data_IF_145675453369
#
_entry.id   IF_145675453369
#
_cell.length_a   1.000
_cell.length_b   1.000
_cell.length_c   1.000
_cell.angle_alpha   90.00
_cell.angle_beta   90.00
_cell.angle_gamma   90.00
#
_symmetry.space_group_name_H-M   'P 1'
#
loop_
_entity.id
_entity.type
_entity.pdbx_description
1 polymer ?
#
# COMPACT_ATOMS: atom_id res chain seq x y z
N UNK A 1 11.90 79.94 -22.97
CA UNK A 1 12.65 79.25 -21.35
C UNK A 1 12.03 78.86 -20.72
N UNK A 2 10.71 79.39 -20.61
CA UNK A 2 9.69 78.40 -19.14
C UNK A 2 9.12 76.92 -19.51
N UNK A 3 8.88 77.12 -20.82
CA UNK A 3 8.32 75.74 -21.59
C UNK A 3 9.45 74.84 -21.38
N UNK A 4 10.97 74.78 -21.62
CA UNK A 4 11.83 73.90 -21.55
C UNK A 4 11.99 73.23 -20.56
N UNK A 5 12.10 74.30 -19.22
CA UNK A 5 11.89 74.18 -17.77
C UNK A 5 10.67 72.58 -17.37
N UNK A 6 9.70 73.19 -18.02
CA UNK A 6 8.64 72.23 -17.77
C UNK A 6 8.26 70.68 -17.60
N UNK A 7 8.95 70.72 -19.49
CA UNK A 7 9.61 69.41 -20.15
C UNK A 7 10.51 68.69 -19.58
N UNK A 8 11.98 69.29 -19.22
CA UNK A 8 12.53 68.63 -18.39
C UNK A 8 12.26 68.33 -17.08
N UNK A 9 10.83 68.72 -16.52
CA UNK A 9 10.67 68.17 -14.97
C UNK A 9 9.68 67.29 -15.00
N UNK A 10 8.74 66.84 -16.04
CA UNK A 10 8.30 66.13 -16.45
C UNK A 10 8.67 64.80 -16.73
N UNK A 11 10.01 64.66 -17.34
CA UNK A 11 10.97 63.88 -17.90
C UNK A 11 11.67 63.44 -16.74
N UNK A 12 11.92 64.45 -15.78
CA UNK A 12 12.53 63.61 -14.78
C UNK A 12 11.58 63.20 -13.51
N UNK A 13 10.55 63.47 -13.34
CA UNK A 13 9.37 62.68 -12.75
C UNK A 13 9.01 61.79 -13.35
N UNK A 14 9.05 61.37 -14.47
CA UNK A 14 8.42 59.84 -15.55
C UNK A 14 9.70 59.06 -15.24
N UNK A 15 10.74 60.17 -14.83
CA UNK A 15 12.15 58.73 -15.15
C UNK A 15 11.66 58.00 -13.45
N UNK A 16 12.00 58.94 -12.45
CA UNK A 16 11.71 58.70 -10.93
C UNK A 16 10.56 57.74 -10.72
N UNK A 17 9.37 58.00 -11.67
CA UNK A 17 8.25 57.58 -11.41
C UNK A 17 8.33 55.58 -11.69
N UNK A 18 9.21 55.45 -13.15
CA UNK A 18 9.66 54.59 -13.67
C UNK A 18 10.60 54.01 -12.74
N UNK A 19 11.35 54.46 -12.15
CA UNK A 19 12.47 53.39 -11.52
C UNK A 19 12.38 53.44 -9.88
N UNK A 20 11.00 54.02 -9.41
CA UNK A 20 10.40 53.66 -8.28
C UNK A 20 9.23 52.28 -8.38
N UNK A 21 8.10 52.20 -9.51
CA UNK A 21 7.55 51.45 -9.90
C UNK A 21 8.15 49.53 -9.43
N UNK A 22 9.06 49.44 -10.08
CA UNK A 22 9.84 48.14 -9.89
C UNK A 22 9.53 47.58 -8.19
N UNK A 23 9.86 48.41 -7.13
CA UNK A 23 10.24 48.48 -5.46
C UNK A 23 8.58 48.03 -4.98
N UNK A 24 7.54 48.65 -5.58
CA UNK A 24 6.11 48.28 -5.73
C UNK A 24 5.21 47.33 -6.49
N UNK A 25 6.41 46.64 -7.77
CA UNK A 25 5.77 45.36 -8.12
C UNK A 25 6.64 44.03 -7.89
N UNK A 26 7.78 44.27 -7.17
CA UNK A 26 8.47 42.80 -6.85
C UNK A 26 7.50 42.79 -5.09
N UNK A 27 6.91 42.13 -5.49
CA UNK A 27 6.06 41.01 -4.28
C UNK A 27 7.63 40.84 -3.69
N UNK A 28 7.75 41.31 -2.01
CA UNK A 28 9.02 40.49 -1.20
C UNK A 28 8.17 39.11 -0.91
N UNK A 29 9.33 38.38 -1.87
CA UNK A 29 9.49 36.61 -1.34
C UNK A 29 9.27 36.71 -0.39
N UNK A 30 8.10 35.92 -0.14
CA UNK A 30 7.51 35.43 1.64
C UNK A 30 8.80 34.75 1.35
N UNK A 31 8.92 35.38 3.16
CA UNK A 31 10.41 35.11 3.91
C UNK A 31 9.88 33.07 4.65
N UNK A 32 11.03 32.48 3.61
CA UNK A 32 10.62 30.90 3.40
C UNK A 32 11.61 30.64 5.11
N UNK A 33 11.69 31.36 5.80
CA UNK A 33 12.47 31.07 7.43
C UNK A 33 11.37 30.27 7.79
N UNK A 34 10.00 30.64 7.84
CA UNK A 34 9.37 29.64 8.53
C UNK A 34 9.52 28.75 8.41
N UNK A 35 8.72 28.06 7.44
CA UNK A 35 9.24 26.89 6.79
C UNK A 35 10.23 26.32 7.15
N UNK A 36 11.66 26.58 7.73
CA UNK A 36 12.67 25.77 7.32
C UNK A 36 12.37 25.83 9.17
N UNK A 37 12.13 26.73 9.46
CA UNK A 37 12.39 26.44 11.16
C UNK A 37 10.83 25.58 11.50
N UNK A 38 9.98 25.53 10.90
CA UNK A 38 8.94 24.56 11.00
C UNK A 38 9.45 22.73 10.39
N UNK A 39 10.18 22.54 9.47
CA UNK A 39 10.92 21.95 8.72
C UNK A 39 11.96 20.94 9.79
N UNK A 40 12.96 22.31 10.48
CA UNK A 40 13.81 21.38 11.26
C UNK A 40 13.16 21.19 12.75
N UNK A 41 12.06 21.67 12.90
CA UNK A 41 11.52 21.34 13.91
C UNK A 41 11.13 19.90 14.29
N UNK A 42 10.25 19.55 12.77
CA UNK A 42 9.96 17.94 12.21
C UNK A 42 10.78 17.30 12.06
N UNK A 43 11.93 17.28 11.73
CA UNK A 43 12.91 16.24 11.80
C UNK A 43 13.25 16.16 13.48
N UNK A 44 13.69 16.87 14.39
CA UNK A 44 14.20 16.86 15.69
C UNK A 44 13.04 16.24 16.52
N UNK A 45 12.31 16.43 16.33
CA UNK A 45 10.89 15.89 16.60
C UNK A 45 11.00 14.59 16.45
N UNK A 46 11.06 14.34 15.09
CA UNK A 46 11.42 12.58 14.66
C UNK A 46 12.81 11.73 14.95
N UNK A 47 13.73 12.86 15.30
CA UNK A 47 14.48 12.33 15.97
C UNK A 47 14.69 11.87 17.09
N UNK A 48 13.98 12.90 17.98
CA UNK A 48 13.97 12.45 19.72
C UNK A 48 13.01 11.69 19.89
N UNK A 49 11.72 10.87 19.43
CA UNK A 49 11.02 9.98 18.94
C UNK A 49 11.67 8.54 18.77
N UNK A 50 12.64 8.89 17.76
CA UNK A 50 13.31 7.28 17.52
C UNK A 50 14.37 7.66 18.90
N UNK A 51 15.30 8.30 19.63
CA UNK A 51 16.11 8.42 19.95
C UNK A 51 15.58 7.59 21.65
N UNK A 52 14.29 8.14 21.73
CA UNK A 52 13.83 7.38 22.96
C UNK A 52 12.87 5.79 23.21
N UNK A 53 13.06 5.25 21.48
CA UNK A 53 12.14 4.18 21.36
C UNK A 53 10.54 4.18 21.18
N UNK A 54 9.93 5.82 21.39
CA UNK A 54 8.59 5.58 21.34
C UNK A 54 8.35 5.84 19.95
N UNK A 55 8.76 6.16 19.21
CA UNK A 55 8.35 6.25 17.83
C UNK A 55 8.55 4.59 16.99
N UNK A 56 8.85 4.01 17.82
CA UNK A 56 8.60 2.22 17.42
C UNK A 56 7.57 1.60 17.83
N UNK A 57 7.46 2.13 19.02
CA UNK A 57 6.62 1.54 20.12
C UNK A 57 5.17 2.24 20.04
N UNK A 58 4.86 3.38 19.46
CA UNK A 58 3.74 3.57 18.66
C UNK A 58 3.35 2.90 17.67
N UNK A 59 4.05 3.03 16.61
CA UNK A 59 3.90 1.91 15.62
C UNK A 59 3.39 0.51 15.69
N UNK A 60 4.29 0.02 16.70
CA UNK A 60 4.07 -1.30 17.04
C UNK A 60 2.80 -1.57 17.58
N UNK A 61 2.46 -0.81 18.14
CA UNK A 61 1.31 -1.08 19.40
C UNK A 61 -0.17 -0.08 18.37
N UNK A 62 -0.19 0.47 17.41
CA UNK A 62 -0.64 1.09 16.45
C UNK A 62 -1.63 2.45 17.50
N UNK A 63 -0.57 2.68 18.32
CA UNK A 63 -1.29 3.69 19.02
C UNK A 63 -0.98 5.60 18.87
N UNK A 64 -2.08 5.22 17.84
CA UNK A 64 -2.40 6.44 17.41
C UNK A 64 -2.82 7.69 18.11
N UNK A 65 -3.12 7.83 18.84
CA UNK A 65 -3.94 8.54 20.14
C UNK A 65 -2.41 9.36 20.74
N UNK A 66 -1.60 8.21 21.31
CA UNK A 66 -1.03 9.32 22.52
C UNK A 66 0.42 9.55 21.16
N UNK A 67 0.45 9.06 19.82
CA UNK A 67 1.79 9.33 18.94
C UNK A 67 1.29 10.83 18.83
N UNK A 68 -0.24 11.38 18.39
CA UNK A 68 -0.78 12.19 17.93
C UNK A 68 -0.72 13.41 19.59
N UNK A 69 -1.04 12.58 20.78
CA UNK A 69 -0.87 13.72 21.73
C UNK A 69 1.06 14.28 21.77
N UNK A 70 1.44 13.23 21.70
CA UNK A 70 3.36 13.33 21.41
C UNK A 70 3.78 14.83 20.64
N UNK A 71 3.52 14.64 19.60
CA UNK A 71 3.27 15.48 18.42
C UNK A 71 2.77 16.71 18.82
N UNK A 72 1.57 16.74 19.32
CA UNK A 72 1.23 18.02 19.47
C UNK A 72 1.98 18.69 20.62
N UNK A 73 2.80 18.16 21.44
CA UNK A 73 3.43 18.66 22.37
C UNK A 73 4.97 18.88 21.80
N UNK A 74 5.57 18.74 21.39
CA UNK A 74 6.99 18.65 20.39
C UNK A 74 6.86 19.72 19.23
N UNK A 75 5.54 19.64 18.18
CA UNK A 75 5.37 21.00 17.54
C UNK A 75 5.13 22.26 17.89
N UNK A 76 4.78 23.37 17.02
CA UNK A 76 5.17 24.64 17.31
C UNK A 76 3.54 24.56 17.25
N UNK A 77 2.48 25.32 18.60
CA UNK A 77 0.79 25.27 18.61
C UNK A 77 0.61 25.54 17.68
N UNK A 78 0.84 26.16 16.55
CA UNK A 78 0.33 27.15 14.90
C UNK A 78 0.20 25.93 13.67
N UNK A 79 1.01 25.11 14.35
CA UNK A 79 0.82 23.99 13.09
C UNK A 79 0.08 22.93 13.15
N UNK A 80 -0.39 22.16 12.29
CA UNK A 80 -1.02 20.44 12.31
C UNK A 80 0.02 19.78 11.10
N UNK A 81 -0.58 18.28 11.37
CA UNK A 81 0.69 17.27 10.81
C UNK A 81 -0.09 16.24 10.56
N UNK A 82 0.14 15.35 9.42
CA UNK A 82 -0.30 14.19 9.25
C UNK A 82 1.03 13.04 9.36
N UNK A 83 0.70 11.99 10.17
CA UNK A 83 1.91 10.85 9.97
C UNK A 83 1.45 10.08 9.01
N UNK A 84 2.15 9.65 8.06
CA UNK A 84 2.28 8.06 7.12
C UNK A 84 3.60 7.15 7.62
N UNK A 85 3.31 6.22 7.65
CA UNK A 85 3.87 4.78 8.13
C UNK A 85 4.17 4.53 6.45
N UNK A 86 5.33 3.81 6.39
CA UNK A 86 5.48 3.27 5.05
C UNK A 86 6.63 1.85 5.25
N UNK A 87 6.39 1.36 4.25
CA UNK A 87 7.41 -0.55 4.34
C UNK A 87 7.52 -1.87 5.42
N UNK A 88 5.96 -1.59 5.97
CA UNK A 88 5.13 -2.46 6.79
C UNK A 88 3.66 -2.47 6.68
N UNK A 89 3.11 -3.66 7.03
CA UNK A 89 1.84 -4.07 6.61
C UNK A 89 0.91 -2.76 8.06
N UNK A 90 -0.15 -2.64 7.03
CA UNK A 90 -1.45 -2.23 7.93
C UNK A 90 -1.62 -2.81 9.67
N UNK A 91 -1.71 -1.92 10.40
CA UNK A 91 -2.26 -2.74 11.41
C UNK A 91 -3.57 -3.28 11.30
N UNK A 92 -4.90 -2.58 10.91
CA UNK A 92 -5.90 -3.36 10.31
C UNK A 92 -6.01 -3.21 9.03
N UNK A 93 -6.28 -4.36 8.16
CA UNK A 93 -6.58 -4.93 6.86
C UNK A 93 -8.05 -5.06 6.82
N UNK A 94 -8.72 -4.22 6.36
CA UNK A 94 -10.09 -4.39 5.99
C UNK A 94 -10.07 -4.95 4.80
N UNK A 95 -10.69 -6.55 4.59
CA UNK A 95 -11.17 -7.36 3.14
C UNK A 95 -12.46 -7.31 2.93
N UNK A 96 -12.83 -6.63 1.58
CA UNK A 96 -14.41 -7.02 1.52
C UNK A 96 -14.17 -8.17 0.44
N UNK A 97 -15.13 -9.19 0.91
CA UNK A 97 -15.64 -10.02 -0.25
C UNK A 97 -16.69 -10.18 -0.73
N UNK A 98 -16.91 -10.34 -2.45
CA UNK A 98 -17.71 -10.20 -3.15
C UNK A 98 -17.79 -11.66 -3.23
N UNK A 99 -18.39 -12.53 -2.31
CA UNK A 99 -18.88 -13.35 -2.13
C UNK A 99 -20.34 -14.07 -1.36
N UNK A 100 -20.73 -15.74 -1.53
CA UNK A 100 -21.64 -15.93 -0.61
C UNK A 100 -21.14 -15.92 0.80
N UNK A 101 -22.26 -16.50 1.85
CA UNK A 101 -22.17 -16.53 3.35
C UNK A 101 -20.92 -17.66 3.32
N UNK A 102 -20.86 -18.50 2.70
CA UNK A 102 -20.63 -19.74 3.14
C UNK A 102 -19.13 -20.02 1.98
N UNK A 103 -18.86 -19.08 1.22
CA UNK A 103 -17.49 -18.80 0.82
C UNK A 103 -16.93 -17.35 1.69
N UNK A 104 -17.12 -16.29 2.68
CA UNK A 104 -17.11 -15.65 3.40
C UNK A 104 -16.70 -16.56 4.78
N UNK A 105 -17.37 -17.29 5.28
CA UNK A 105 -16.79 -18.39 6.32
C UNK A 105 -15.66 -18.86 5.52
N UNK A 106 -15.65 -19.46 4.22
CA UNK A 106 -14.19 -20.56 4.03
C UNK A 106 -12.71 -19.13 4.17
N UNK A 107 -13.08 -18.06 3.47
CA UNK A 107 -12.50 -16.80 3.51
C UNK A 107 -11.88 -16.53 5.15
N UNK A 108 -12.67 -16.59 6.11
CA UNK A 108 -12.45 -16.13 7.40
C UNK A 108 -11.57 -17.48 8.08
N UNK A 109 -12.08 -18.74 8.06
CA UNK A 109 -11.27 -19.92 8.22
C UNK A 109 -9.28 -19.94 7.40
N UNK A 110 -9.76 -19.30 5.85
CA UNK A 110 -8.51 -19.37 5.61
C UNK A 110 -7.54 -17.92 6.37
N UNK A 111 -7.96 -17.12 6.38
CA UNK A 111 -7.14 -16.05 7.54
C UNK A 111 -7.50 -16.46 9.15
N UNK A 112 -7.73 -17.33 9.91
CA UNK A 112 -7.45 -17.99 11.03
C UNK A 112 -6.62 -18.08 11.20
N UNK A 113 -5.76 -17.74 12.71
CA UNK A 113 -6.15 -16.34 13.25
C UNK A 113 -6.55 -14.90 12.71
N UNK A 114 -7.70 -14.09 12.90
CA UNK A 114 -7.69 -13.02 12.22
C UNK A 114 -6.91 -11.69 13.05
N UNK A 115 -6.52 -12.39 14.18
CA UNK A 115 -5.87 -11.33 14.91
C UNK A 115 -4.82 -12.10 14.81
N UNK A 116 -3.09 -11.30 14.94
CA UNK A 116 -2.19 -12.38 14.78
C UNK A 116 -0.96 -11.14 15.37
N UNK A 117 0.22 -12.04 15.77
CA UNK A 117 1.53 -11.33 15.66
C UNK A 117 2.61 -11.47 14.75
N UNK A 118 2.81 -10.39 14.04
CA UNK A 118 3.61 -10.65 12.87
C UNK A 118 4.57 -9.36 13.79
N UNK A 119 6.12 -9.55 13.81
CA UNK A 119 7.13 -8.78 14.11
C UNK A 119 6.72 -8.83 15.53
N UNK A 120 6.21 -8.87 16.43
CA UNK A 120 5.94 -8.43 17.67
C UNK A 120 4.89 -7.25 17.62
N UNK A 121 3.94 -6.94 16.26
CA UNK A 121 3.00 -6.07 15.95
C UNK A 121 1.52 -6.68 16.14
N UNK A 122 0.79 -6.71 16.18
CA UNK A 122 -0.27 -6.98 16.38
C UNK A 122 -1.33 -6.19 14.95
N UNK A 123 -1.93 -7.77 14.05
CA UNK A 123 -2.41 -7.47 13.33
C UNK A 123 -3.74 -7.84 13.24
N UNK A 124 -4.55 -7.39 12.70
CA UNK A 124 -5.80 -7.59 12.79
C UNK A 124 -6.91 -7.83 11.34
N UNK A 125 -7.35 -8.61 10.61
CA UNK A 125 -8.16 -8.78 9.52
C UNK A 125 -9.32 -8.61 9.87
N UNK A 126 -10.21 -8.13 9.24
CA UNK A 126 -11.54 -7.81 9.22
C UNK A 126 -11.70 -8.17 7.39
N UNK A 127 -13.17 -8.90 7.70
CA UNK A 127 -13.59 -9.76 6.46
C UNK A 127 -14.97 -9.14 6.43
N UNK A 128 -15.52 -8.89 5.49
CA UNK A 128 -16.98 -8.08 5.31
C UNK A 128 -17.56 -8.97 3.76
N UNK A 129 -18.54 -9.14 3.91
CA UNK A 129 -19.06 -9.18 3.04
C UNK A 129 -19.25 -8.00 1.89
N UNK A 130 -19.73 -8.08 0.73
CA UNK A 130 -19.69 -6.89 -0.17
C UNK A 130 -20.94 -6.82 -1.48
N UNK A 131 -20.47 -6.27 -1.87
CA UNK A 131 -21.52 -6.18 -3.28
C UNK A 131 -20.49 -5.40 -4.32
N UNK A 132 -19.94 -5.56 -5.60
CA UNK A 132 -19.39 -4.94 -6.65
C UNK A 132 -19.83 -3.76 -6.84
N UNK A 133 -20.90 -3.36 -6.50
CA UNK A 133 -21.81 -1.97 -6.39
C UNK A 133 -21.46 -1.27 -4.92
N UNK A 134 -21.26 -2.06 -4.36
CA UNK A 134 -21.18 -0.60 -2.83
C UNK A 134 -19.88 -1.61 -1.79
N UNK A 135 -18.63 -0.98 -2.83
CA UNK A 135 -17.60 -0.94 -1.89
C UNK A 135 -17.14 -0.07 -0.63
N UNK A 136 -16.89 -0.65 0.38
CA UNK A 136 -16.88 0.44 1.23
C UNK A 136 -15.18 1.10 1.00
N UNK A 137 -14.93 2.62 1.33
CA UNK A 137 -13.91 3.14 0.54
C UNK A 137 -12.73 3.26 1.41
N UNK A 138 -12.53 2.38 2.41
CA UNK A 138 -11.65 1.46 3.41
C UNK A 138 -11.06 0.74 3.08
N UNK A 139 -11.87 -0.46 2.56
CA UNK A 139 -11.71 -1.43 2.17
C UNK A 139 -10.22 -1.71 0.73
N UNK A 140 -9.28 -2.21 1.34
CA UNK A 140 -7.80 -2.00 0.58
C UNK A 140 -8.01 -3.40 -0.10
N UNK A 141 -8.35 -4.85 0.30
CA UNK A 141 -8.39 -6.28 -0.36
C UNK A 141 -10.07 -6.46 -0.80
N UNK A 142 -10.09 -6.97 -2.32
CA UNK A 142 -11.55 -6.94 -2.58
C UNK A 142 -11.00 -8.89 -2.72
N UNK A 143 -11.84 -9.56 -2.03
CA UNK A 143 -11.86 -11.12 -2.50
C UNK A 143 -13.20 -11.26 -3.03
N UNK A 144 -12.47 -12.48 -4.45
CA UNK A 144 -13.35 -13.08 -5.12
C UNK A 144 -13.38 -14.73 -5.15
N UNK A 145 -14.42 -15.40 -5.05
CA UNK A 145 -14.48 -16.57 -5.20
C UNK A 145 -14.74 -17.26 -6.59
N UNK A 146 -14.30 -18.15 -7.06
CA UNK A 146 -14.31 -18.44 -8.57
C UNK A 146 -14.50 -17.64 -9.44
N UNK A 147 -14.14 -18.04 -10.81
CA UNK A 147 -14.72 -17.39 -12.47
C UNK A 147 -15.77 -16.40 -12.33
N UNK A 148 -15.60 -14.97 -12.40
CA UNK A 148 -16.29 -14.08 -11.78
C UNK A 148 -16.21 -13.40 -13.73
N UNK A 149 -17.02 -13.04 -14.47
CA UNK A 149 -16.85 -12.64 -15.53
C UNK A 149 -16.98 -10.94 -15.30
N UNK A 150 -15.87 -10.36 -14.74
CA UNK A 150 -15.74 -8.75 -14.39
C UNK A 150 -15.78 -7.95 -15.41
N UNK A 151 -15.78 -8.20 -16.72
CA UNK A 151 -15.80 -7.09 -18.07
C UNK A 151 -17.43 -6.14 -17.45
N UNK A 152 -18.65 -6.27 -16.98
CA UNK A 152 -19.66 -5.32 -16.64
C UNK A 152 -18.97 -4.29 -15.27
N UNK A 153 -17.94 -4.79 -14.51
CA UNK A 153 -17.63 -4.23 -13.15
C UNK A 153 -16.31 -3.00 -13.63
N UNK A 154 -15.66 -3.35 -15.14
CA UNK A 154 -14.57 -2.63 -15.13
C UNK A 154 -14.78 -1.15 -14.86
N UNK A 155 -15.41 -0.19 -15.19
CA UNK A 155 -15.16 1.41 -14.44
C UNK A 155 -14.91 1.02 -12.52
N UNK A 156 -15.76 0.54 -11.95
CA UNK A 156 -15.69 0.37 -10.43
C UNK A 156 -14.44 -0.25 -9.96
N UNK A 157 -13.95 -1.73 -10.92
CA UNK A 157 -12.62 -1.93 -10.59
C UNK A 157 -11.37 -1.53 -10.51
N UNK A 158 -11.60 -0.62 -11.66
CA UNK A 158 -11.19 0.41 -12.31
C UNK A 158 -10.49 1.58 -11.25
N UNK A 159 -11.29 2.09 -11.27
CA UNK A 159 -11.23 2.89 -9.98
C UNK A 159 -11.09 2.63 -8.39
N UNK A 160 -10.88 1.41 -8.04
CA UNK A 160 -10.42 0.44 -7.07
C UNK A 160 -9.28 0.56 -7.10
N UNK A 161 -9.00 -0.10 -7.83
CA UNK A 161 -7.31 -0.24 -8.53
C UNK A 161 -6.42 1.07 -8.42
N UNK A 162 -7.02 2.44 -9.23
CA UNK A 162 -6.81 4.04 -9.20
C UNK A 162 -6.55 4.03 -7.53
N UNK A 163 -7.37 3.60 -6.84
CA UNK A 163 -6.97 4.24 -4.78
C UNK A 163 -6.07 3.59 -4.25
N UNK A 164 -5.38 2.88 -5.30
CA UNK A 164 -4.72 1.65 -4.73
C UNK A 164 -5.00 0.57 -3.68
N UNK A 165 -6.19 -0.35 -4.10
CA UNK A 165 -7.37 -1.06 -3.73
C UNK A 165 -6.22 -2.30 -4.52
N UNK A 166 -6.40 -3.65 -3.92
CA UNK A 166 -6.23 -5.05 -4.66
C UNK A 166 -7.18 -5.89 -4.84
N UNK A 167 -7.13 -6.43 -5.84
CA UNK A 167 -8.25 -7.40 -6.31
C UNK A 167 -7.65 -8.70 -6.09
N UNK A 168 -8.13 -9.63 -5.16
CA UNK A 168 -7.88 -10.81 -5.18
C UNK A 168 -8.70 -11.90 -5.22
N UNK A 169 -8.48 -12.80 -5.92
CA UNK A 169 -9.05 -13.98 -6.74
C UNK A 169 -8.96 -15.15 -6.24
N UNK A 170 -9.92 -15.91 -5.70
CA UNK A 170 -9.42 -17.86 -5.68
C UNK A 170 -9.92 -18.26 -6.83
N UNK A 171 -9.50 -18.32 -7.76
CA UNK A 171 -10.31 -19.61 -8.85
C UNK A 171 -9.21 -20.23 -9.73
N UNK A 172 -10.27 -21.50 -10.24
CA UNK A 172 -9.04 -22.15 -11.01
C UNK A 172 -9.71 -21.85 -12.14
N UNK A 173 -9.11 -21.89 -13.92
CA UNK A 173 -9.29 -21.07 -14.73
C UNK A 173 -8.88 -22.42 -15.91
N UNK A 174 -9.84 -21.98 -16.80
CA UNK A 174 -9.66 -22.65 -18.44
C UNK A 174 -8.81 -22.07 -19.29
N UNK A 175 -8.04 -22.77 -20.39
CA UNK A 175 -7.86 -22.03 -21.24
C UNK A 175 -8.40 -20.38 -21.50
N UNK A 176 -9.51 -20.61 -22.11
CA UNK A 176 -10.50 -19.23 -22.49
C UNK A 176 -10.72 -18.67 -21.23
N UNK A 177 -11.00 -19.03 -20.36
CA UNK A 177 -11.08 -17.95 -18.85
C UNK A 177 -9.68 -17.13 -18.77
N UNK A 178 -8.76 -17.82 -18.35
CA UNK A 178 -7.58 -17.07 -18.60
C UNK A 178 -7.18 -16.04 -19.60
N UNK A 179 -7.80 -16.50 -20.94
CA UNK A 179 -7.29 -15.06 -21.98
C UNK A 179 -8.53 -14.16 -22.29
N UNK A 180 -9.40 -14.51 -21.64
CA UNK A 180 -10.40 -13.46 -20.71
C UNK A 180 -9.38 -12.00 -20.51
N UNK A 181 -10.15 -11.16 -21.08
CA UNK A 181 -9.66 -9.40 -21.68
C UNK A 181 -9.18 -9.11 -20.32
N UNK A 182 -9.81 -9.13 -19.17
CA UNK A 182 -9.44 -8.68 -17.56
C UNK A 182 -8.13 -9.94 -16.68
N UNK A 183 -8.83 -10.88 -17.20
CA UNK A 183 -7.59 -12.09 -17.15
C UNK A 183 -6.09 -11.68 -17.46
N UNK A 184 -6.35 -11.70 -18.76
CA UNK A 184 -5.09 -11.17 -19.25
C UNK A 184 -4.26 -9.78 -19.16
N UNK A 185 -4.93 -8.77 -19.12
CA UNK A 185 -4.91 -7.59 -18.66
C UNK A 185 -4.47 -7.19 -17.13
N UNK A 186 -4.99 -7.07 -16.94
CA UNK A 186 -5.49 -7.15 -14.96
C UNK A 186 -4.55 -7.78 -14.18
N UNK A 187 -4.63 -9.25 -14.39
CA UNK A 187 -3.94 -9.95 -13.47
C UNK A 187 -2.69 -10.76 -14.40
N UNK A 188 -2.74 -10.04 -15.70
CA UNK A 188 -1.57 -10.82 -16.34
C UNK A 188 -1.20 -11.65 -16.45
N UNK A 189 -2.42 -13.05 -16.87
CA UNK A 189 -2.62 -14.22 -16.81
C UNK A 189 -2.04 -14.54 -18.06
N UNK A 190 -1.59 -15.18 -18.43
CA UNK A 190 -1.31 -15.93 -19.88
C UNK A 190 -1.02 -17.62 -20.17
N UNK A 191 -1.79 -18.21 -20.64
CA UNK A 191 -1.67 -19.88 -20.82
C UNK A 191 -0.88 -19.98 -20.88
N UNK A 192 -0.39 -21.43 -20.47
CA UNK A 192 0.87 -22.34 -20.93
C UNK A 192 0.48 -23.57 -21.64
N UNK A 193 0.53 -23.77 -23.13
CA UNK A 193 -0.54 -24.70 -23.42
C UNK A 193 0.34 -25.97 -23.23
N UNK A 194 1.86 -26.30 -22.34
CA UNK A 194 2.61 -27.09 -22.18
C UNK A 194 1.89 -28.34 -20.79
N UNK A 195 1.71 -29.07 -21.33
CA UNK A 195 0.95 -30.38 -20.01
C UNK A 195 2.80 -30.49 -18.76
N UNK A 196 2.42 -29.83 -17.70
CA UNK A 196 3.63 -30.28 -16.56
C UNK A 196 2.97 -31.20 -15.62
N UNK A 197 3.34 -32.17 -15.58
CA UNK A 197 2.68 -33.15 -14.09
C UNK A 197 3.50 -32.97 -12.82
N UNK A 198 3.02 -32.64 -11.87
CA UNK A 198 3.18 -32.78 -10.31
C UNK A 198 4.16 -32.09 -10.13
N UNK A 199 4.55 -31.60 -8.90
CA UNK A 199 5.84 -30.70 -8.57
C UNK A 199 5.07 -30.37 -7.01
N UNK A 200 6.35 -29.99 -6.44
CA UNK A 200 6.00 -30.06 -5.11
C UNK A 200 6.20 -27.90 -5.26
N UNK A 201 5.27 -27.71 -4.68
CA UNK A 201 4.97 -26.39 -5.34
C UNK A 201 6.18 -25.02 -4.12
N UNK A 202 6.99 -23.96 -4.66
CA UNK A 202 7.15 -23.08 -3.86
C UNK A 202 7.51 -21.66 -4.07
N UNK A 203 8.03 -20.67 -3.78
CA UNK A 203 8.17 -19.66 -3.71
C UNK A 203 9.08 -18.80 -5.36
N UNK A 204 8.44 -18.58 -5.73
CA UNK A 204 9.90 -18.20 -7.03
C UNK A 204 11.07 -16.99 -7.04
N UNK A 205 11.86 -17.63 -6.78
CA UNK A 205 13.10 -16.97 -6.51
C UNK A 205 12.80 -16.06 -5.30
N UNK A 206 12.45 -16.59 -4.27
CA UNK A 206 12.69 -15.56 -3.26
C UNK A 206 13.43 -14.81 -2.80
N UNK A 207 14.94 -14.59 -3.12
CA UNK A 207 16.09 -14.36 -2.91
C UNK A 207 16.10 -12.86 -3.49
N UNK A 208 15.16 -13.01 -4.82
CA UNK A 208 15.29 -11.45 -5.27
C UNK A 208 14.58 -10.53 -4.94
N UNK A 209 14.91 -9.02 -3.97
CA UNK A 209 14.51 -8.07 -4.05
C UNK A 209 13.74 -7.67 -5.14
N UNK A 210 13.56 -7.63 -6.39
CA UNK A 210 12.65 -6.89 -7.08
C UNK A 210 11.78 -7.49 -7.45
N UNK A 211 11.45 -8.95 -7.36
CA UNK A 211 10.39 -9.88 -7.49
C UNK A 211 9.36 -9.95 -6.72
N UNK A 212 8.30 -10.10 -7.28
CA UNK A 212 7.05 -10.12 -5.77
C UNK A 212 6.90 -11.27 -5.23
N UNK A 213 7.51 -12.47 -5.59
CA UNK A 213 7.83 -13.85 -4.34
C UNK A 213 8.65 -13.26 -3.29
N UNK A 214 9.47 -12.33 -3.23
CA UNK A 214 10.29 -11.89 -2.50
C UNK A 214 10.06 -11.20 -1.41
N UNK A 215 8.84 -10.32 -1.92
CA UNK A 215 8.33 -9.17 -1.04
C UNK A 215 6.97 -10.20 -0.17
N UNK A 216 5.99 -11.25 -0.56
CA UNK A 216 5.14 -12.30 0.10
C UNK A 216 5.91 -13.23 1.21
N UNK A 217 7.35 -13.81 0.54
CA UNK A 217 7.91 -14.97 1.52
C UNK A 217 8.26 -13.98 2.67
N UNK A 218 8.69 -12.79 2.71
CA UNK A 218 9.40 -11.71 3.41
C UNK A 218 8.07 -12.04 4.50
N UNK A 219 6.74 -11.69 4.12
CA UNK A 219 5.74 -12.33 5.17
C UNK A 219 5.81 -13.20 5.53
N UNK A 220 5.26 -13.99 4.57
CA UNK A 220 5.45 -15.80 5.41
C UNK A 220 6.34 -16.48 6.10
N UNK A 221 7.33 -16.20 5.94
CA UNK A 221 8.62 -16.27 6.82
C UNK A 221 8.39 -15.93 8.20
N UNK A 222 7.61 -14.68 8.49
CA UNK A 222 7.59 -13.70 9.42
C UNK A 222 6.42 -13.76 10.62
N UNK A 223 5.56 -14.81 9.64
CA UNK A 223 3.90 -15.04 10.13
C UNK A 223 3.95 -16.13 11.41
N UNK A 224 3.53 -15.52 12.63
CA UNK A 224 3.72 -16.64 13.81
C UNK A 224 2.98 -17.78 13.09
N UNK A 225 3.06 -19.27 13.88
CA UNK A 225 2.46 -20.80 13.93
C UNK A 225 3.28 -20.89 12.48
N UNK A 226 3.86 -20.65 11.84
CA UNK A 226 4.12 -21.36 10.22
C UNK A 226 5.14 -22.90 10.32
N UNK A 227 4.34 -23.30 9.84
CA UNK A 227 4.83 -25.10 9.18
C UNK A 227 5.96 -24.89 8.30
N UNK A 228 6.99 -25.59 8.15
CA UNK A 228 8.15 -25.03 7.83
C UNK A 228 8.22 -25.07 6.08
N UNK A 229 10.05 -24.24 5.74
CA UNK A 229 11.13 -24.43 4.49
C UNK A 229 10.01 -23.63 3.32
N UNK A 230 9.03 -23.50 3.15
CA UNK A 230 8.38 -22.50 1.96
C UNK A 230 8.19 -22.92 0.68
N UNK A 231 8.05 -25.10 0.63
CA UNK A 231 7.67 -26.18 0.09
C UNK A 231 6.11 -26.34 0.30
N UNK A 232 5.28 -26.17 -0.46
CA UNK A 232 4.01 -26.45 -0.07
C UNK A 232 3.41 -28.00 -1.31
N UNK A 233 2.98 -28.68 -0.20
CA UNK A 233 2.20 -29.85 -0.24
C UNK A 233 1.36 -30.33 -1.02
N UNK A 234 -0.04 -29.04 -0.54
CA UNK A 234 -0.95 -28.93 -1.14
C UNK A 234 -1.34 -28.52 -2.39
N UNK A 235 -0.41 -27.80 -3.03
CA UNK A 235 -0.17 -26.71 -4.24
C UNK A 235 0.56 -27.60 -5.25
N UNK A 236 -0.27 -28.46 -6.27
CA UNK A 236 0.44 -29.28 -6.93
C UNK A 236 -0.10 -30.09 -7.81
N UNK A 237 -1.84 -30.01 -7.87
CA UNK A 237 -2.33 -30.55 -9.35
C UNK A 237 -2.07 -29.85 -10.15
N UNK A 238 -1.56 -29.69 -11.38
CA UNK A 238 -1.54 -28.84 -12.52
C UNK A 238 -1.93 -29.60 -13.85
N UNK A 239 -3.07 -30.13 -13.73
CA UNK A 239 -3.79 -30.69 -14.50
C UNK A 239 -5.17 -29.78 -14.62
N UNK A 240 -5.32 -28.71 -13.80
CA UNK A 240 -6.29 -27.65 -14.36
C UNK A 240 -4.73 -26.81 -13.57
N UNK A 241 -5.21 -25.36 -14.12
CA UNK A 241 -4.38 -23.83 -14.31
C UNK A 241 -3.17 -24.26 -14.92
N UNK A 242 -2.69 -24.09 -16.41
CA UNK A 242 -1.65 -23.36 -16.85
C UNK A 242 -1.03 -22.36 -16.88
N UNK A 243 -1.24 -21.72 -16.15
CA UNK A 243 -0.46 -20.10 -16.19
C UNK A 243 1.23 -19.96 -15.94
N UNK A 244 1.34 -19.29 -17.04
CA UNK A 244 2.86 -19.41 -17.48
C UNK A 244 3.58 -18.80 -16.20
N UNK A 245 4.74 -18.96 -16.01
CA UNK A 245 5.65 -18.78 -15.09
C UNK A 245 6.59 -17.58 -15.37
N UNK A 246 6.66 -16.33 -14.87
CA UNK A 246 7.00 -15.27 -15.19
C UNK A 246 7.77 -14.25 -13.83
N UNK A 247 8.22 -13.06 -13.98
CA UNK A 247 8.23 -12.37 -12.99
C UNK A 247 7.41 -11.79 -11.87
N UNK A 248 5.95 -12.22 -12.43
CA UNK A 248 4.97 -11.86 -11.59
C UNK A 248 4.21 -13.07 -10.71
N UNK A 249 5.44 -14.50 -10.73
CA UNK A 249 4.80 -15.55 -10.17
C UNK A 249 5.34 -15.44 -8.82
N UNK A 250 4.38 -15.99 -7.90
CA UNK A 250 4.91 -15.69 -6.47
C UNK A 250 4.93 -17.08 -6.02
N UNK A 251 4.22 -18.03 -6.54
CA UNK A 251 4.29 -19.73 -6.02
C UNK A 251 4.26 -20.20 -7.54
N UNK A 252 5.25 -21.15 -7.31
CA UNK A 252 5.04 -22.19 -9.44
C UNK A 252 5.25 -23.41 -9.07
N UNK A 253 4.75 -24.58 -9.31
CA UNK A 253 4.90 -25.63 -9.20
C UNK A 253 5.68 -26.31 -10.87
N UNK A 254 7.08 -26.69 -11.42
CA UNK A 254 7.31 -27.09 -11.97
C UNK A 254 7.25 -26.22 -13.23
N UNK A 255 6.17 -26.01 -14.40
CA UNK A 255 6.01 -24.79 -15.45
C UNK A 255 4.96 -24.35 -15.25
N UNK A 256 4.32 -24.26 -14.32
CA UNK A 256 3.24 -23.73 -14.21
C UNK A 256 3.11 -22.40 -12.89
N UNK A 257 2.39 -21.76 -13.07
CA UNK A 257 2.26 -20.48 -11.87
C UNK A 257 0.72 -20.79 -11.00
N UNK A 258 1.16 -21.19 -9.49
CA UNK A 258 -0.03 -21.37 -8.98
C UNK A 258 -0.37 -19.87 -8.20
N UNK A 259 0.38 -19.09 -7.91
CA UNK A 259 -0.36 -17.86 -7.54
C UNK A 259 0.61 -16.51 -8.09
N UNK A 260 -0.20 -16.18 -8.22
CA UNK A 260 0.66 -14.32 -9.47
C UNK A 260 0.08 -13.13 -8.89
N UNK A 261 0.64 -12.50 -8.81
CA UNK A 261 0.52 -10.96 -8.31
C UNK A 261 1.13 -10.55 -9.13
N UNK A 262 -0.02 -9.31 -9.72
CA UNK A 262 0.56 -8.07 -10.67
C UNK A 262 0.24 -6.51 -9.68
N UNK A 263 1.51 -6.04 -10.13
CA UNK A 263 1.73 -4.33 -9.22
C UNK A 263 1.55 -3.39 -10.06
N UNK A 264 1.26 -2.18 -9.57
CA UNK A 264 0.87 -1.35 -10.96
C UNK A 264 -0.22 -0.98 -11.72
N UNK A 265 -1.02 -2.20 -11.18
CA UNK A 265 -2.03 -2.14 -12.60
C UNK A 265 -2.84 -0.92 -13.16
N UNK A 266 -3.29 0.21 -12.51
CA UNK A 266 -3.92 1.21 -12.17
C UNK A 266 -2.90 2.19 -13.54
N UNK A 267 -3.84 3.20 -14.31
CA UNK A 267 -2.64 4.12 -15.25
C UNK A 267 -1.82 4.99 -14.21
N UNK A 268 -2.21 5.20 -12.73
CA UNK A 268 -1.57 6.08 -12.28
C UNK A 268 -0.43 5.26 -10.94
N UNK A 269 0.05 4.11 -11.86
CA UNK A 269 1.06 3.02 -11.05
C UNK A 269 0.43 2.79 -9.69
N UNK A 270 -0.57 2.62 -9.55
CA UNK A 270 -1.44 2.03 -8.28
C UNK A 270 -2.26 0.70 -7.98
N UNK A 271 -2.73 0.06 -7.24
CA UNK A 271 -3.22 -0.80 -7.52
C UNK A 271 -2.80 -2.24 -7.78
N UNK A 272 -3.20 -3.66 -7.13
CA UNK A 272 -2.40 -4.75 -7.35
C UNK A 272 -3.74 -5.62 -7.97
N UNK A 273 -3.16 -6.83 -8.28
CA UNK A 273 -4.18 -7.97 -8.50
C UNK A 273 -3.54 -9.15 -8.33
N UNK A 274 -4.56 -10.31 -7.59
CA UNK A 274 -4.13 -11.15 -7.15
C UNK A 274 -4.31 -12.38 -7.72
N UNK A 275 -4.25 -13.70 -8.17
CA UNK A 275 -4.93 -14.91 -8.52
C UNK A 275 -3.81 -15.66 -7.87
N UNK A 276 -4.51 -16.52 -7.51
CA UNK A 276 -4.38 -18.07 -6.34
C UNK A 276 -5.08 -19.21 -7.32
N UNK A 277 -4.61 -19.82 -7.45
CA UNK A 277 -4.71 -21.44 -8.29
C UNK A 277 -5.59 -22.46 -7.11
N UNK A 278 -6.08 -23.65 -7.32
CA UNK A 278 -6.21 -25.14 -6.42
C UNK A 278 -6.18 -24.49 -4.71
N UNK A 279 -6.87 -23.33 -4.54
CA UNK A 279 -7.60 -23.28 -3.57
C UNK A 279 -8.49 -24.62 -2.32
N UNK A 280 -8.76 -24.97 -3.56
CA UNK A 280 -9.81 -26.02 -2.68
C UNK A 280 -9.41 -26.98 -1.66
N UNK A 281 -9.88 -27.20 -1.05
CA UNK A 281 -9.82 -27.89 0.80
C UNK A 281 -10.23 -28.58 0.82
N UNK A 282 -9.03 -30.04 0.85
CA UNK A 282 -9.45 -30.97 2.22
C UNK A 282 -8.26 -31.41 2.92
N UNK A 283 -9.22 -30.87 4.43
CA UNK A 283 -8.37 -31.34 5.75
C UNK A 283 -7.06 -30.97 6.29
N UNK A 284 -7.82 -29.90 7.33
CA UNK A 284 -6.79 -30.13 8.94
C UNK A 284 -5.43 -30.90 9.19
N UNK A 285 -4.38 -30.66 7.85
CA UNK A 285 -2.70 -31.32 7.87
C UNK A 285 -2.24 -29.69 7.67
N UNK A 286 -0.88 -30.36 7.41
CA UNK A 286 0.02 -28.89 7.30
C UNK A 286 0.05 -28.25 6.02
N UNK A 287 -0.34 -28.87 5.05
CA UNK A 287 -0.62 -28.13 4.24
C UNK A 287 -1.93 -26.92 3.97
N UNK A 288 -3.07 -27.32 4.62
CA UNK A 288 -3.64 -26.33 4.62
C UNK A 288 -3.01 -25.27 6.29
N UNK A 289 -2.63 -25.47 6.67
CA UNK A 289 -1.86 -24.18 7.68
C UNK A 289 -0.37 -23.45 7.04
N UNK A 290 0.04 -24.32 5.83
CA UNK A 290 0.45 -23.56 5.08
C UNK A 290 0.19 -22.55 3.63
N UNK A 291 -1.41 -22.99 3.33
CA UNK A 291 -2.42 -22.59 2.79
C UNK A 291 -2.62 -21.21 3.43
N UNK A 292 -2.97 -21.46 4.43
CA UNK A 292 -3.34 -20.14 5.25
C UNK A 292 -2.38 -19.17 5.56
N UNK A 293 -1.25 -20.02 5.85
CA UNK A 293 -0.33 -18.22 6.44
C UNK A 293 0.40 -17.74 4.77
N UNK A 294 0.27 -18.63 3.88
CA UNK A 294 0.91 -18.16 2.62
C UNK A 294 -0.25 -17.15 2.40
N UNK A 295 -1.62 -17.16 2.53
CA UNK A 295 -2.86 -16.39 2.26
C UNK A 295 -2.64 -15.13 2.88
N UNK A 296 -2.57 -15.43 3.81
CA UNK A 296 -2.28 -14.19 5.06
C UNK A 296 -1.17 -13.45 4.40
N UNK A 297 0.18 -13.72 4.42
CA UNK A 297 1.63 -13.52 3.80
C UNK A 297 1.08 -12.53 2.46
N UNK A 298 0.39 -12.67 1.72
CA UNK A 298 -0.15 -12.38 0.59
C UNK A 298 -1.08 -11.54 0.61
N UNK A 299 -2.27 -11.33 1.00
CA UNK A 299 -3.10 -10.36 1.89
C UNK A 299 -2.21 -9.40 2.91
N UNK A 300 -1.45 -9.47 3.20
CA UNK A 300 -0.46 -8.32 4.02
C UNK A 300 0.33 -7.77 2.95
N UNK A 301 1.22 -8.13 2.63
CA UNK A 301 1.80 -7.49 1.20
C UNK A 301 0.44 -6.78 0.23
N UNK A 302 -0.92 -7.42 -0.29
CA UNK A 302 -1.70 -6.76 -1.14
C UNK A 302 -2.51 -5.96 -0.35
N UNK A 303 -2.72 -5.32 1.08
CA UNK A 303 -3.06 -4.43 1.83
C UNK A 303 -2.51 -3.25 1.40
N UNK A 304 -1.36 -3.11 1.22
CA UNK A 304 -0.26 -2.26 1.06
C UNK A 304 0.28 -2.17 2.27
N UNK A 305 1.70 -1.34 1.93
CA UNK A 305 2.81 -1.14 3.18
C UNK A 305 2.77 0.62 3.37
N UNK A 306 1.42 1.35 3.33
CA UNK A 306 1.47 2.83 3.27
C UNK A 306 0.12 2.88 4.09
N UNK A 307 -0.10 3.78 5.55
CA UNK A 307 -1.23 3.85 6.15
C UNK A 307 -0.67 4.65 7.02
N UNK A 308 -1.98 5.33 7.14
CA UNK A 308 -1.76 7.03 8.00
C UNK A 308 -2.35 6.59 9.58
N UNK A 309 -1.46 7.32 10.78
CA UNK A 309 -1.61 7.58 11.78
C UNK A 309 -2.49 8.62 12.24
N UNK A 310 -3.04 9.49 11.86
CA UNK A 310 -3.91 9.95 12.35
C UNK A 310 -5.31 9.93 12.76
N UNK A 311 -5.53 10.95 13.72
CA UNK A 311 -7.01 10.44 14.64
C UNK A 311 -8.10 10.84 13.48
N UNK A 312 -8.11 11.59 12.46
CA UNK A 312 -8.84 11.77 11.69
C UNK A 312 -8.25 12.06 10.61
N UNK A 313 -8.95 12.13 8.94
CA UNK A 313 -9.06 12.40 7.78
C UNK A 313 -8.38 13.76 7.45
N UNK A 314 -7.25 13.87 7.71
CA UNK A 314 -6.77 15.34 7.23
C UNK A 314 -6.49 15.40 5.68
N UNK A 315 -6.85 17.02 5.48
CA UNK A 315 -6.13 17.46 4.20
C UNK A 315 -4.49 18.44 4.45
N UNK A 316 -3.88 18.20 4.23
CA UNK A 316 -2.58 19.20 4.29
C UNK A 316 -2.67 20.00 2.93
N UNK A 317 -2.54 21.47 4.03
CA UNK A 317 -2.91 22.92 3.38
C UNK A 317 -1.76 22.55 1.68
N UNK A 318 -2.36 23.67 1.14
CA UNK A 318 -1.58 23.50 -0.51
C UNK A 318 -0.01 23.94 -0.60
N UNK A 319 0.53 24.68 0.81
CA UNK A 319 2.30 24.63 1.31
C UNK A 319 2.05 23.96 2.66
N UNK A 320 2.75 22.87 2.60
CA UNK A 320 3.42 21.59 3.67
C UNK A 320 4.64 21.49 3.43
N UNK A 321 5.46 21.12 4.50
CA UNK A 321 6.96 20.44 4.35
C UNK A 321 6.57 18.86 5.15
N UNK A 322 7.50 18.01 4.34
CA UNK A 322 7.63 16.76 4.71
C UNK A 322 9.03 16.78 5.29
N UNK A 323 9.15 15.80 7.09
CA UNK A 323 10.16 15.45 6.98
C UNK A 323 10.11 13.83 7.62
N UNK A 324 11.07 13.02 6.69
CA UNK A 324 11.58 11.88 6.73
C UNK A 324 12.13 10.80 7.53
N UNK A 325 11.93 9.93 8.13
CA UNK A 325 12.87 9.17 9.08
C UNK A 325 12.71 7.58 9.00
N UNK A 326 13.88 7.11 8.68
CA UNK A 326 13.84 5.31 8.80
C UNK A 326 13.96 4.72 10.22
N UNK A 327 12.85 4.38 10.78
CA UNK A 327 12.92 3.49 12.02
C UNK A 327 13.34 2.32 11.49
N UNK A 328 13.47 1.22 12.75
CA UNK A 328 13.83 -0.52 12.45
C UNK A 328 12.43 -0.61 13.84
N UNK A 329 11.52 -1.49 13.23
CA UNK A 329 11.35 -2.20 14.41
C UNK A 329 11.76 -3.58 15.02
N UNK A 330 12.20 -4.17 15.99
CA UNK A 330 13.04 -4.90 17.10
C UNK A 330 14.67 -4.57 15.73
N UNK A 331 15.14 -3.51 15.63
CA UNK A 331 16.19 -3.08 14.80
C UNK A 331 16.30 -4.45 13.45
N UNK A 332 14.98 -4.97 12.85
CA UNK A 332 15.33 -5.98 12.07
C UNK A 332 14.62 -5.66 10.86
N UNK A 333 13.10 -4.75 11.08
CA UNK A 333 12.29 -4.54 9.79
C UNK A 333 12.42 -2.84 9.51
N UNK A 334 13.08 -2.25 8.51
CA UNK A 334 12.80 -0.92 8.25
C UNK A 334 11.63 -0.50 7.80
N UNK A 335 11.34 0.72 8.41
CA UNK A 335 9.81 1.17 8.12
C UNK A 335 9.72 2.77 8.08
N UNK A 336 9.37 3.65 6.97
CA UNK A 336 9.64 4.62 6.97
C UNK A 336 8.63 5.84 7.55
N UNK A 337 8.59 6.72 8.46
CA UNK A 337 7.62 7.60 9.05
C UNK A 337 8.09 8.87 7.99
N UNK A 338 6.95 9.22 7.56
CA UNK A 338 6.78 10.50 6.70
C UNK A 338 6.01 11.31 8.03
N UNK A 339 6.45 12.35 8.05
CA UNK A 339 5.28 13.86 9.22
C UNK A 339 5.14 14.82 8.16
N UNK A 340 4.02 15.47 7.74
CA UNK A 340 3.74 16.22 6.84
C UNK A 340 3.09 17.02 8.00
N UNK A 341 3.77 18.32 7.95
CA UNK A 341 3.42 19.51 8.78
C UNK A 341 2.71 20.91 7.76
N UNK A 342 1.88 21.06 8.01
CA UNK A 342 1.86 22.79 7.57
C UNK A 342 1.06 23.70 8.39
N UNK A 343 0.79 24.64 7.93
CA UNK A 343 0.21 26.11 9.22
C UNK A 343 -1.21 25.99 8.74
N UNK A 344 -2.50 25.70 9.50
CA UNK A 344 -3.76 25.86 8.64
C UNK A 344 -3.94 27.07 9.02
N UNK A 345 -3.62 28.39 9.17
CA UNK A 345 -3.87 29.87 9.03
C UNK A 345 -2.07 30.52 8.77
N UNK A 346 -1.78 30.94 7.39
CA UNK A 346 -1.30 31.66 6.82
C UNK A 346 -1.50 32.54 6.22
#
# INVERSE_FOLDING_TARGET
MKGFIRILEAIISSLILIAVLPFFLVQPSESEWGNIALQTNALDTLAVLQKTTRLETYVKNNDVAALNSELIRLLPKASDFSVEVSGIPNPVILVGCVCTSTETDDLENLLWPLNFQYKQRQISIRVSNMTMNTIDPRTRVLVIFGYLNLTPYKNILTQFLESGGTIFMFTDLTSSQAQDGIMNTTFGLKWNAVISSGGSASFFVPGDTTKISHRVSRYYENISGRADTGTFSGLGDSSINRVEIDNKTVIFSSQVSLVKANDYVSKNGKGRTIWFANYGYTLNNDAAQQLKNLTKATIMWASGENYKMDPFTKRPAQKFLEATHIGLIDGVEPFEIKLVVWRPFS
#
